data_IF_238843604732
#
_entry.id   IF_238843604732
#
_cell.length_a   1.000
_cell.length_b   1.000
_cell.length_c   1.000
_cell.angle_alpha   90.00
_cell.angle_beta   90.00
_cell.angle_gamma   90.00
#
_symmetry.space_group_name_H-M   'P 1'
#
loop_
_entity.id
_entity.type
_entity.pdbx_description
1 polymer ?
#
# COMPACT_ATOMS: atom_id res chain seq x y z
N UNK A 1 2.55 11.81 25.55
CA UNK A 1 2.77 10.40 25.50
C UNK A 1 1.35 9.57 24.44
N UNK A 2 1.58 9.25 23.59
CA UNK A 2 0.86 8.42 22.25
C UNK A 2 -0.12 7.60 23.03
N UNK A 3 -1.13 7.90 22.84
CA UNK A 3 -2.65 7.19 23.38
C UNK A 3 -2.61 6.17 22.31
N UNK A 4 -2.61 5.19 22.79
CA UNK A 4 -2.88 3.88 22.16
C UNK A 4 -4.12 3.77 22.21
N UNK A 5 -5.41 3.33 20.76
CA UNK A 5 -6.71 2.74 20.78
C UNK A 5 -7.00 1.47 21.25
N UNK A 6 -6.78 1.26 22.71
CA UNK A 6 -7.12 0.44 23.65
C UNK A 6 -8.21 -0.33 22.87
N UNK A 7 -9.60 0.24 22.60
CA UNK A 7 -10.94 -0.03 22.21
C UNK A 7 -10.40 -0.98 20.97
N UNK A 8 -9.98 -0.19 19.91
CA UNK A 8 -9.31 -0.88 18.55
C UNK A 8 -8.65 -2.32 18.73
N UNK A 9 -7.34 -2.20 19.99
CA UNK A 9 -6.80 -3.18 20.15
C UNK A 9 -7.18 -4.67 20.26
N UNK A 10 -8.36 -4.14 21.26
CA UNK A 10 -9.14 -5.11 22.10
C UNK A 10 -10.23 -5.94 20.70
N UNK A 11 -10.17 -5.09 20.15
CA UNK A 11 -11.41 -5.75 19.17
C UNK A 11 -10.46 -6.64 18.12
N UNK A 12 -9.41 -6.06 17.89
CA UNK A 12 -8.48 -6.97 16.73
C UNK A 12 -8.33 -8.37 17.40
N UNK A 13 -7.63 -8.52 18.88
CA UNK A 13 -7.22 -9.45 19.72
C UNK A 13 -8.58 -10.44 19.86
N UNK A 14 -9.38 -10.04 20.22
CA UNK A 14 -10.68 -10.79 20.07
C UNK A 14 -10.94 -11.60 18.51
N UNK A 15 -11.00 -10.86 17.87
CA UNK A 15 -10.77 -11.52 16.77
C UNK A 15 -9.79 -12.39 15.85
N UNK A 16 -8.78 -11.75 16.25
CA UNK A 16 -7.71 -12.94 16.10
C UNK A 16 -7.98 -14.41 16.79
N UNK A 17 -8.46 -14.30 18.27
CA UNK A 17 -8.51 -15.21 19.29
C UNK A 17 -9.87 -16.68 18.47
N UNK A 18 -10.50 -16.03 17.94
CA UNK A 18 -11.71 -16.52 17.16
C UNK A 18 -11.15 -17.07 15.62
N UNK A 19 -10.23 -17.18 15.18
CA UNK A 19 -10.23 -17.39 13.86
C UNK A 19 -9.20 -18.87 14.04
N UNK A 20 -9.47 -20.04 12.93
CA UNK A 20 -9.44 -21.33 13.33
C UNK A 20 -7.47 -21.29 12.75
N UNK A 21 -6.86 -21.64 13.86
CA UNK A 21 -5.17 -22.05 13.68
C UNK A 21 -4.78 -22.79 12.41
N UNK A 22 -5.93 -23.54 11.65
CA UNK A 22 -5.07 -24.47 10.73
C UNK A 22 -5.40 -24.13 9.56
N UNK A 23 -6.28 -23.47 8.59
CA UNK A 23 -6.61 -23.65 7.23
C UNK A 23 -6.68 -22.25 6.06
N UNK A 24 -6.57 -21.07 6.76
CA UNK A 24 -6.91 -19.72 5.88
C UNK A 24 -6.06 -18.81 6.51
N UNK A 25 -4.61 -18.83 5.59
CA UNK A 25 -3.71 -17.29 5.24
C UNK A 25 -4.47 -16.60 5.81
N UNK A 26 -3.85 -15.72 6.40
CA UNK A 26 -4.90 -13.91 6.36
C UNK A 26 -5.30 -13.52 5.31
N UNK A 27 -6.49 -13.61 5.00
CA UNK A 27 -7.34 -12.97 3.90
C UNK A 27 -6.65 -11.44 3.53
N UNK A 28 -6.40 -10.66 2.83
CA UNK A 28 -6.13 -9.38 2.54
C UNK A 28 -7.07 -8.92 1.27
N UNK A 29 -7.55 -9.91 0.69
CA UNK A 29 -7.90 -9.74 -0.91
C UNK A 29 -9.04 -9.51 -0.54
N UNK A 30 -10.69 -9.77 0.58
CA UNK A 30 -12.00 -9.35 0.53
C UNK A 30 -12.11 -9.41 2.03
N UNK A 31 -13.66 -8.53 2.01
CA UNK A 31 -13.96 -8.63 2.93
C UNK A 31 -15.38 -9.05 2.92
N UNK A 32 -16.39 -9.36 4.42
CA UNK A 32 -17.64 -9.49 4.04
C UNK A 32 -18.04 -8.22 4.62
N UNK A 33 -19.56 -7.99 3.87
CA UNK A 33 -20.43 -6.98 4.31
C UNK A 33 -21.51 -7.89 4.34
N UNK A 34 -22.65 -7.51 5.46
CA UNK A 34 -23.93 -8.32 5.72
C UNK A 34 -23.86 -9.76 5.83
N UNK A 35 -24.02 -10.07 4.36
CA UNK A 35 -23.40 -11.99 4.18
C UNK A 35 -22.48 -11.85 2.70
N UNK A 36 -22.09 -10.70 2.58
CA UNK A 36 -21.33 -10.97 0.85
C UNK A 36 -20.30 -10.50 0.64
N UNK A 37 -19.78 -11.55 0.36
CA UNK A 37 -18.09 -11.31 0.00
C UNK A 37 -17.75 -10.02 -1.05
N UNK A 38 -16.67 -8.95 -0.47
CA UNK A 38 -16.49 -7.64 -0.97
C UNK A 38 -15.13 -7.71 -1.44
N UNK A 39 -14.83 -8.23 -2.61
CA UNK A 39 -13.45 -8.33 -3.13
C UNK A 39 -12.99 -6.97 -3.42
N UNK A 40 -11.86 -6.33 -2.99
CA UNK A 40 -11.05 -4.94 -3.14
C UNK A 40 -9.79 -4.94 -4.36
N UNK A 41 -9.93 -5.62 -4.90
CA UNK A 41 -9.25 -5.72 -6.34
C UNK A 41 -8.17 -5.28 -6.65
N UNK A 42 -8.83 -3.84 -6.19
CA UNK A 42 -8.15 -2.66 -6.87
C UNK A 42 -7.11 -1.99 -6.03
N UNK A 43 -7.11 -2.62 -4.51
CA UNK A 43 -6.04 -2.37 -2.97
C UNK A 43 -5.21 -3.98 -3.57
N UNK A 44 -5.65 -4.63 -3.19
CA UNK A 44 -4.98 -5.76 -2.92
C UNK A 44 -4.84 -7.23 -3.54
N UNK A 45 -3.49 -7.50 -3.64
CA UNK A 45 -3.48 -8.73 -4.54
C UNK A 45 -4.32 -9.67 -4.39
N UNK A 46 -4.89 -10.59 -5.46
CA UNK A 46 -5.64 -11.84 -5.88
C UNK A 46 -5.21 -12.90 -4.77
N UNK A 47 -5.78 -13.23 -4.56
CA UNK A 47 -5.59 -14.61 -2.81
C UNK A 47 -5.07 -15.49 -3.47
N UNK A 48 -3.96 -15.91 -2.49
CA UNK A 48 -2.82 -16.44 -2.85
C UNK A 48 -1.50 -16.13 -3.97
N UNK A 49 -1.90 -15.09 -4.14
CA UNK A 49 -0.62 -14.08 -5.39
C UNK A 49 0.72 -14.12 -4.35
N UNK A 50 1.78 -14.91 -5.00
CA UNK A 50 3.28 -15.27 -4.63
C UNK A 50 3.69 -13.86 -3.97
N UNK A 51 3.60 -12.75 -3.98
CA UNK A 51 3.76 -11.41 -4.19
C UNK A 51 3.30 -11.01 -2.58
N UNK A 52 2.10 -11.41 -2.20
CA UNK A 52 0.97 -10.77 -1.39
C UNK A 52 1.71 -10.09 0.09
N UNK A 53 2.52 -11.06 0.29
CA UNK A 53 3.46 -11.18 1.65
C UNK A 53 4.41 -9.89 1.62
N UNK A 54 5.41 -10.03 0.56
CA UNK A 54 6.02 -8.81 0.13
C UNK A 54 6.11 -7.86 -0.05
N UNK A 55 4.35 -7.41 -1.05
CA UNK A 55 3.81 -6.09 -1.27
C UNK A 55 3.20 -5.61 0.03
N UNK A 56 2.54 -6.29 1.00
CA UNK A 56 2.13 -5.91 2.45
C UNK A 56 2.74 -5.33 3.40
N UNK A 57 3.99 -5.91 3.33
CA UNK A 57 5.53 -5.26 3.98
C UNK A 57 5.74 -4.24 3.57
N UNK A 58 5.76 -4.11 2.12
CA UNK A 58 6.08 -2.96 1.25
C UNK A 58 5.30 -1.71 1.92
N UNK A 59 4.11 -1.85 1.39
CA UNK A 59 3.06 -1.02 1.34
C UNK A 59 2.80 -0.36 2.94
N UNK A 60 2.81 -1.19 4.48
CA UNK A 60 3.02 -0.65 5.43
C UNK A 60 4.26 0.45 5.85
N UNK A 61 5.58 -0.42 5.62
CA UNK A 61 6.56 0.39 5.56
C UNK A 61 6.69 1.82 5.44
N UNK A 62 6.37 1.74 3.93
CA UNK A 62 5.74 3.30 3.22
C UNK A 62 4.86 4.47 4.14
N UNK A 63 3.85 3.42 4.85
CA UNK A 63 2.44 4.22 5.31
C UNK A 63 2.72 5.15 6.39
N UNK A 64 4.05 4.85 6.98
CA UNK A 64 4.93 5.83 8.12
C UNK A 64 5.55 6.94 7.63
N UNK A 65 5.50 7.05 6.27
CA UNK A 65 6.20 8.16 5.72
C UNK A 65 5.44 8.81 4.19
N UNK A 66 4.42 8.61 3.87
CA UNK A 66 3.89 8.88 2.78
C UNK A 66 2.76 10.01 2.70
N UNK A 67 3.37 11.30 3.11
CA UNK A 67 2.52 12.14 3.16
C UNK A 67 3.66 13.68 2.55
N UNK A 68 2.90 14.71 2.66
CA UNK A 68 3.77 16.21 2.51
C UNK A 68 4.31 16.84 3.93
N UNK A 69 5.34 16.98 3.55
CA UNK A 69 6.33 17.47 4.69
C UNK A 69 7.27 18.18 4.60
N UNK A 70 7.63 19.35 5.64
CA UNK A 70 8.96 19.86 5.74
C UNK A 70 9.57 19.82 6.98
N UNK A 71 10.99 20.57 7.16
CA UNK A 71 11.62 20.71 8.49
C UNK A 71 11.20 20.45 9.34
N UNK A 72 9.70 20.33 9.75
CA UNK A 72 9.24 20.04 11.45
C UNK A 72 8.53 19.00 11.30
N UNK A 73 8.55 18.21 10.03
CA UNK A 73 7.69 17.00 9.73
C UNK A 73 6.33 17.05 9.15
N UNK A 74 5.24 16.84 9.41
CA UNK A 74 3.90 16.66 8.40
C UNK A 74 3.25 17.35 8.59
N UNK A 75 2.77 18.21 7.25
CA UNK A 75 2.29 19.18 7.25
C UNK A 75 0.83 18.34 6.34
N UNK A 76 0.76 18.07 5.06
CA UNK A 76 -0.86 17.13 4.46
C UNK A 76 -0.70 16.06 3.66
N UNK A 77 -1.84 15.38 3.66
CA UNK A 77 -1.41 13.89 2.71
C UNK A 77 -1.80 14.38 1.75
N UNK A 78 -1.10 13.11 0.45
CA UNK A 78 -1.03 13.14 -0.63
C UNK A 78 -1.78 12.82 -0.99
N UNK A 79 -2.28 13.04 -2.20
CA UNK A 79 -3.85 12.97 -2.94
C UNK A 79 -3.06 12.94 -4.52
N UNK A 80 -3.72 11.93 -5.34
CA UNK A 80 -3.97 11.39 -6.45
C UNK A 80 -4.57 10.89 -7.46
N UNK A 81 -4.70 11.44 -8.36
CA UNK A 81 -5.77 10.59 -9.01
C UNK A 81 -5.23 8.59 -10.20
N UNK A 82 -5.49 8.33 -9.65
CA UNK A 82 -5.31 6.48 -10.64
C UNK A 82 -6.85 6.26 -11.27
N UNK A 83 -6.60 5.85 -12.42
CA UNK A 83 -7.66 5.02 -13.39
C UNK A 83 -9.41 6.34 -12.90
N UNK A 84 -9.35 7.13 -13.28
CA UNK A 84 -10.09 8.44 -12.77
C UNK A 84 -10.87 8.79 -11.77
N UNK A 85 -10.33 7.66 -10.53
CA UNK A 85 -10.50 8.13 -8.86
C UNK A 85 -9.45 9.10 -8.21
N UNK A 86 -10.01 10.50 -7.50
CA UNK A 86 -9.23 10.74 -6.76
C UNK A 86 -8.97 10.16 -5.30
N UNK A 87 -7.90 9.40 -4.73
CA UNK A 87 -7.84 8.81 -3.87
C UNK A 87 -6.60 9.62 -2.79
N UNK A 88 -6.60 9.23 -1.47
CA UNK A 88 -5.66 10.11 -0.24
C UNK A 88 -5.17 9.39 0.30
N UNK A 89 -3.93 9.78 0.42
CA UNK A 89 -3.02 8.99 1.23
C UNK A 89 -2.91 7.48 1.01
N UNK A 90 -2.87 6.85 2.44
CA UNK A 90 -3.06 5.44 2.25
C UNK A 90 -3.63 4.72 1.27
N UNK A 91 -4.72 5.00 0.78
CA UNK A 91 -5.43 4.51 0.21
C UNK A 91 -4.75 5.03 -1.50
N UNK A 92 -4.54 5.87 -2.04
CA UNK A 92 -3.64 6.12 -3.09
C UNK A 92 -2.33 4.97 -2.98
N UNK A 93 -1.29 4.83 -1.99
CA UNK A 93 -0.45 4.08 -1.94
C UNK A 93 -0.53 2.84 -2.13
N UNK A 94 -1.79 2.06 -1.03
CA UNK A 94 -2.52 0.72 -1.71
C UNK A 94 -2.49 0.37 -3.32
N UNK A 95 -3.23 1.56 -3.95
CA UNK A 95 -3.95 1.25 -5.27
C UNK A 95 -2.92 1.57 -6.34
N UNK A 96 -2.25 2.40 -6.02
CA UNK A 96 -0.29 2.65 -6.78
C UNK A 96 -0.27 1.39 -6.66
N UNK A 97 0.49 1.29 -5.35
CA UNK A 97 1.45 -0.60 -5.70
C UNK A 97 1.04 -1.71 -5.94
N UNK A 98 -0.53 -1.74 -5.87
CA UNK A 98 -1.05 -2.99 -6.50
C UNK A 98 -1.49 -2.69 -7.95
N UNK A 99 -1.39 -1.75 -8.95
CA UNK A 99 -1.77 -1.40 -10.16
C UNK A 99 0.20 -1.78 -10.68
N UNK A 100 1.14 -1.54 -9.61
CA UNK A 100 2.61 -1.59 -10.49
C UNK A 100 2.45 -3.09 -10.06
N UNK A 101 2.27 -4.16 -9.14
CA UNK A 101 2.10 -5.50 -9.42
C UNK A 101 1.56 -6.17 -10.05
N UNK A 102 0.04 -5.45 -10.70
CA UNK A 102 -0.41 -5.66 -12.14
C UNK A 102 0.24 -5.88 -13.33
N UNK A 103 0.81 -4.48 -13.26
CA UNK A 103 2.09 -4.58 -14.72
C UNK A 103 3.02 -5.20 -14.86
N UNK A 104 3.70 -5.11 -13.76
CA UNK A 104 5.22 -6.22 -13.00
C UNK A 104 5.18 -7.23 -11.95
N UNK A 105 4.47 -8.31 -12.00
CA UNK A 105 4.24 -9.40 -11.15
C UNK A 105 5.50 -9.85 -9.85
N UNK A 106 6.71 -9.22 -10.41
CA UNK A 106 8.23 -9.79 -9.83
C UNK A 106 8.59 -8.47 -9.18
N UNK A 107 8.04 -7.09 -9.29
CA UNK A 107 7.89 -5.73 -8.42
C UNK A 107 8.74 -5.67 -7.48
N UNK A 108 8.07 -6.78 -6.06
CA UNK A 108 8.22 -6.72 -4.85
C UNK A 108 9.09 -8.03 -4.33
N UNK A 109 9.73 -8.37 -5.26
CA UNK A 109 10.77 -9.60 -5.20
C UNK A 109 11.89 -9.28 -4.66
N UNK A 110 12.33 -9.50 -3.25
CA UNK A 110 13.36 -8.94 -2.65
C UNK A 110 14.71 -8.37 -3.12
N UNK A 111 15.29 -9.05 -4.07
CA UNK A 111 16.02 -8.97 -4.93
C UNK A 111 16.23 -7.62 -5.90
N UNK A 112 15.03 -7.16 -6.17
CA UNK A 112 14.83 -6.35 -7.05
C UNK A 112 14.71 -5.17 -6.02
N UNK A 113 13.55 -5.03 -5.34
CA UNK A 113 14.00 -4.57 -4.08
C UNK A 113 14.96 -3.64 -3.62
N UNK A 114 15.72 -4.75 -3.56
CA UNK A 114 17.53 -4.75 -2.91
C UNK A 114 18.02 -3.45 -3.67
N UNK A 115 17.62 -3.38 -5.29
CA UNK A 115 18.15 -2.78 -6.25
C UNK A 115 17.82 -1.55 -6.52
N UNK A 116 16.72 -0.96 -5.66
CA UNK A 116 15.76 0.39 -6.05
C UNK A 116 16.77 1.17 -4.93
N UNK A 117 17.53 1.78 -6.24
CA UNK A 117 18.63 3.26 -5.31
C UNK A 117 17.32 4.42 -5.20
N UNK A 118 17.49 5.49 -4.44
CA UNK A 118 16.52 6.95 -4.46
C UNK A 118 17.21 7.50 -5.90
N UNK A 119 18.83 7.53 -6.06
CA UNK A 119 19.24 8.33 -6.96
C UNK A 119 19.06 7.95 -8.83
N UNK A 120 18.97 6.62 -8.44
CA UNK A 120 18.13 6.02 -9.33
C UNK A 120 16.52 6.24 -10.15
N UNK A 121 16.15 6.35 -9.05
CA UNK A 121 14.70 7.00 -8.98
C UNK A 121 14.41 8.43 -9.66
N UNK A 122 15.63 8.79 -9.97
CA UNK A 122 15.61 10.58 -10.17
C UNK A 122 15.84 10.78 -11.54
N UNK A 123 17.00 9.78 -11.93
CA UNK A 123 17.47 10.15 -13.53
C UNK A 123 17.20 8.79 -14.31
N UNK A 124 16.45 9.35 -15.19
CA UNK A 124 16.58 8.89 -16.96
C UNK A 124 15.29 7.39 -16.81
N UNK A 125 14.17 7.54 -17.73
CA UNK A 125 13.58 7.01 -18.54
C UNK A 125 13.94 5.51 -18.88
N UNK A 126 12.51 4.77 -18.03
CA UNK A 126 12.32 3.78 -18.33
C UNK A 126 11.05 3.69 -17.75
N UNK A 127 9.57 3.27 -17.79
CA UNK A 127 8.80 2.95 -17.35
C UNK A 127 8.42 2.14 -16.50
N UNK A 128 9.54 1.98 -15.27
CA UNK A 128 9.74 0.76 -14.89
C UNK A 128 10.38 0.44 -13.22
N UNK A 129 10.25 1.59 -12.77
CA UNK A 129 11.31 1.31 -11.66
C UNK A 129 10.70 1.64 -10.10
N UNK A 130 9.47 2.01 -10.41
CA UNK A 130 8.35 2.20 -9.37
C UNK A 130 7.24 2.94 -9.35
N UNK A 131 6.44 3.49 -10.60
CA UNK A 131 7.15 3.40 -11.72
C UNK A 131 7.33 4.61 -11.91
N UNK A 132 7.68 5.64 -11.04
CA UNK A 132 8.83 6.94 -11.46
C UNK A 132 8.64 7.20 -9.85
N UNK A 133 8.84 6.60 -8.97
CA UNK A 133 8.53 6.85 -7.82
C UNK A 133 7.17 6.76 -7.25
N UNK A 134 5.82 5.87 -7.65
CA UNK A 134 4.33 6.68 -7.08
C UNK A 134 4.21 7.35 -8.68
N UNK A 135 4.96 8.57 -8.75
CA UNK A 135 5.44 8.77 -10.41
C UNK A 135 6.16 10.27 -10.27
N UNK A 136 5.97 10.85 -8.98
CA UNK A 136 6.09 12.42 -9.13
C UNK A 136 5.96 13.26 -7.96
N UNK A 137 5.30 12.35 -6.83
CA UNK A 137 4.35 12.76 -5.82
C UNK A 137 3.35 13.81 -6.08
N UNK A 138 2.21 13.63 -7.24
CA UNK A 138 1.46 13.85 -7.37
C UNK A 138 0.99 15.77 -8.22
N UNK A 139 3.05 15.61 -8.97
CA UNK A 139 3.00 16.94 -9.78
C UNK A 139 2.62 18.34 -9.13
N UNK A 140 3.17 19.04 -9.04
CA UNK A 140 2.96 20.31 -8.63
C UNK A 140 2.00 20.78 -9.52
N UNK A 141 0.46 21.57 -8.85
CA UNK A 141 0.12 22.89 -9.23
C UNK A 141 -1.32 22.50 -9.26
N UNK A 142 -1.81 23.33 -7.92
CA UNK A 142 -2.49 24.59 -7.74
C UNK A 142 -1.76 25.85 -8.07
N UNK A 143 -1.70 26.58 -9.06
CA UNK A 143 -0.79 27.50 -9.88
C UNK A 143 0.56 27.63 -9.84
#
# INVERSE_FOLDING_TARGET
>A
MAKVNSRQTGKVAKLLGELPNESCGLNFYSHETGRKEIVASRMYPALNHPQAINFFFFVCLHQYGFWHGDENGYREPIFGCLDDKKLKGADLLWAACKKALDNDPLIFERARLAKISFDGLLKKSSLTQMGRLIFRICRRDTS
#
